data_IF_965241373520
#
_entry.id   IF_965241373520
#
_cell.length_a   1.000
_cell.length_b   1.000
_cell.length_c   1.000
_cell.angle_alpha   90.00
_cell.angle_beta   90.00
_cell.angle_gamma   90.00
#
_symmetry.space_group_name_H-M   'P 1'
#
loop_
_entity.id
_entity.type
_entity.pdbx_description
1 polymer ?
#
# COMPACT_ATOMS: atom_id res chain seq x y z
N UNK A 1 8.37 -9.73 30.46
CA UNK A 1 8.58 -10.90 29.77
C UNK A 1 8.46 -9.68 28.49
N UNK A 2 9.27 -9.95 27.00
CA UNK A 2 8.96 -9.22 25.45
C UNK A 2 9.17 -10.55 25.17
N UNK A 3 8.99 -10.12 23.47
CA UNK A 3 8.96 -10.53 21.99
C UNK A 3 9.11 -9.61 20.98
N UNK A 4 9.14 -9.85 20.05
CA UNK A 4 8.98 -9.66 18.83
C UNK A 4 9.09 -9.95 17.59
N UNK A 5 8.77 -9.61 16.53
CA UNK A 5 8.58 -10.76 15.51
C UNK A 5 9.81 -9.95 14.11
N UNK A 6 10.31 -10.67 13.50
CA UNK A 6 10.86 -10.16 11.69
C UNK A 6 9.76 -9.29 11.53
N UNK A 7 10.42 -7.46 10.84
CA UNK A 7 10.02 -7.06 9.82
C UNK A 7 9.25 -7.49 8.96
N UNK A 8 8.15 -7.20 8.74
CA UNK A 8 6.81 -7.60 7.88
C UNK A 8 7.50 -6.21 6.24
N UNK A 9 7.59 -6.64 5.19
CA UNK A 9 7.63 -5.45 4.10
C UNK A 9 6.72 -5.91 2.75
N UNK A 10 5.38 -5.07 2.78
CA UNK A 10 4.81 -5.14 1.76
C UNK A 10 5.26 -4.27 0.49
N UNK A 11 4.81 -5.18 -0.15
CA UNK A 11 4.91 -4.39 -1.96
C UNK A 11 4.47 -2.59 -2.04
N UNK A 12 4.15 -2.11 -1.39
CA UNK A 12 4.04 -0.66 -1.57
C UNK A 12 5.16 -0.08 -1.01
N UNK A 13 6.46 -0.89 0.15
CA UNK A 13 7.31 -0.91 0.46
C UNK A 13 7.39 -0.31 2.10
N UNK A 14 5.90 -0.38 2.64
CA UNK A 14 6.00 -0.21 3.70
C UNK A 14 6.25 -1.33 4.84
N UNK A 15 7.78 -1.11 5.86
CA UNK A 15 7.57 -1.61 6.55
C UNK A 15 6.74 -2.04 8.09
N UNK A 16 6.56 -2.65 8.94
CA UNK A 16 6.21 -2.97 10.09
C UNK A 16 6.29 -3.82 10.71
N UNK A 17 7.25 -3.20 11.94
CA UNK A 17 7.76 -4.17 12.63
C UNK A 17 7.06 -4.12 14.43
N UNK A 18 6.69 -5.49 15.31
CA UNK A 18 5.94 -5.88 15.96
C UNK A 18 6.58 -6.34 17.01
N UNK A 19 6.16 -5.71 18.47
CA UNK A 19 6.77 -5.91 19.38
C UNK A 19 5.93 -5.94 20.51
N UNK A 20 5.90 -6.39 21.66
CA UNK A 20 5.10 -6.28 22.76
C UNK A 20 6.10 -6.91 24.22
N UNK A 21 6.00 -6.36 24.86
CA UNK A 21 6.48 -6.02 26.48
C UNK A 21 5.25 -6.34 27.64
N UNK A 22 5.66 -6.61 28.61
CA UNK A 22 4.59 -7.34 29.65
C UNK A 22 5.28 -6.84 30.90
N UNK A 23 5.05 -6.04 31.64
CA UNK A 23 5.02 -5.26 32.98
C UNK A 23 4.25 -5.09 34.08
N UNK A 24 4.01 -5.72 34.90
CA UNK A 24 3.10 -5.24 35.94
C UNK A 24 1.97 -5.40 35.84
N UNK A 25 1.65 -6.78 34.99
CA UNK A 25 0.04 -7.59 34.59
C UNK A 25 0.19 -6.38 33.39
N UNK A 26 0.27 -5.75 32.95
CA UNK A 26 0.10 -4.72 31.47
C UNK A 26 0.85 -4.93 30.35
N UNK A 27 0.61 -5.28 28.83
CA UNK A 27 1.00 -5.65 27.90
C UNK A 27 1.23 -4.12 27.34
N UNK A 28 2.57 -3.56 26.82
CA UNK A 28 2.85 -3.06 26.18
C UNK A 28 3.12 -2.97 24.80
N UNK A 29 2.23 -3.40 23.26
CA UNK A 29 2.00 -3.37 22.41
C UNK A 29 2.91 -2.28 21.63
N UNK A 30 3.57 -2.82 20.89
CA UNK A 30 4.91 -1.70 19.54
C UNK A 30 4.69 -1.81 18.80
N UNK A 31 3.82 -0.78 17.72
CA UNK A 31 4.19 -1.15 15.90
C UNK A 31 5.15 0.08 15.75
N UNK A 32 6.33 -0.28 14.84
CA UNK A 32 7.02 0.51 14.02
C UNK A 32 6.90 0.84 12.55
N UNK A 33 6.46 1.44 11.90
CA UNK A 33 6.10 1.79 10.45
C UNK A 33 7.21 2.59 9.72
N UNK A 34 7.79 2.39 8.98
CA UNK A 34 8.67 2.83 8.28
C UNK A 34 8.85 2.56 6.30
N UNK A 35 9.20 3.49 5.75
CA UNK A 35 9.37 3.05 4.24
C UNK A 35 10.77 2.39 3.37
N UNK A 36 10.62 1.62 2.70
CA UNK A 36 12.27 1.21 2.47
C UNK A 36 13.24 1.83 1.53
N UNK A 37 11.68 2.80 0.37
CA UNK A 37 12.70 3.74 -0.18
C UNK A 37 12.33 5.03 -1.06
N UNK A 38 10.90 4.86 -1.35
CA UNK A 38 9.78 6.23 -1.60
C UNK A 38 8.98 6.34 -0.09
N UNK A 39 8.88 7.72 0.15
CA UNK A 39 7.63 7.83 1.29
C UNK A 39 6.26 7.46 0.71
N UNK A 40 6.03 6.86 1.24
CA UNK A 40 4.37 6.32 2.05
C UNK A 40 3.22 6.86 2.83
N UNK A 41 2.19 6.88 2.57
CA UNK A 41 1.06 7.27 3.71
C UNK A 41 -0.15 7.30 3.45
N UNK A 42 -0.75 7.10 4.41
CA UNK A 42 -2.13 6.55 4.24
C UNK A 42 -2.23 5.59 5.47
N UNK A 43 -3.89 4.93 5.69
CA UNK A 43 -4.09 4.05 6.49
C UNK A 43 -3.55 3.12 6.36
N UNK A 44 -2.96 2.08 7.48
CA UNK A 44 -2.93 0.67 7.99
C UNK A 44 -3.88 0.22 8.85
N UNK A 45 -4.21 -1.16 8.64
CA UNK A 45 -5.29 -1.90 9.53
C UNK A 45 -3.82 -2.70 10.36
N UNK A 46 -4.20 -2.89 11.63
CA UNK A 46 -3.92 -3.55 12.60
C UNK A 46 -4.82 -4.71 14.08
N UNK A 47 -4.51 -5.80 13.06
CA UNK A 47 -5.53 -6.27 14.14
C UNK A 47 -4.85 -7.30 15.69
N UNK A 48 -5.81 -6.32 16.89
CA UNK A 48 -5.39 -6.33 18.01
C UNK A 48 -6.32 -7.27 18.77
N UNK A 49 -6.56 -8.63 18.89
CA UNK A 49 -7.70 -9.24 19.40
C UNK A 49 -6.76 -10.17 20.95
N UNK A 50 -7.76 -10.71 21.67
CA UNK A 50 -7.49 -11.57 22.49
C UNK A 50 -8.03 -13.26 21.83
N UNK A 51 -7.99 -14.28 22.28
CA UNK A 51 -8.68 -15.55 22.66
C UNK A 51 -10.39 -15.42 22.93
N UNK A 52 -10.88 -14.54 23.30
CA UNK A 52 -12.26 -14.74 23.51
C UNK A 52 -12.92 -13.26 23.11
N UNK A 53 -11.83 -12.21 22.78
CA UNK A 53 -12.86 -10.85 23.05
C UNK A 53 -11.46 -9.96 21.91
N UNK A 54 -12.11 -8.53 21.81
CA UNK A 54 -11.22 -7.19 21.77
C UNK A 54 -10.45 -6.81 22.83
N UNK A 55 -9.35 -6.59 23.28
CA UNK A 55 -8.91 -5.77 24.36
C UNK A 55 -9.58 -4.55 24.03
N UNK A 56 -9.76 -4.11 25.45
CA UNK A 56 -9.61 -2.07 25.70
C UNK A 56 -8.13 -1.57 25.40
N UNK A 57 -7.82 -1.41 24.26
CA UNK A 57 -6.56 -1.22 23.89
C UNK A 57 -6.35 0.66 23.48
N UNK A 58 -5.83 1.14 25.00
CA UNK A 58 -5.36 2.39 24.93
C UNK A 58 -4.01 2.73 24.14
N UNK A 59 -4.37 3.80 22.48
CA UNK A 59 -3.21 4.44 21.81
C UNK A 59 -2.60 5.47 22.32
N UNK A 60 -1.38 5.65 22.43
CA UNK A 60 -0.33 7.08 22.72
C UNK A 60 -1.12 7.62 21.20
N UNK A 61 -0.97 8.91 21.30
CA UNK A 61 -1.49 9.86 20.73
C UNK A 61 0.16 10.37 19.47
N UNK A 62 0.63 9.25 19.44
CA UNK A 62 1.96 9.59 18.56
C UNK A 62 1.06 9.78 17.25
N UNK A 63 -0.09 9.10 16.66
CA UNK A 63 -0.45 9.20 15.32
C UNK A 63 -2.37 9.03 15.17
N UNK A 64 -3.05 9.78 14.50
CA UNK A 64 -4.39 9.32 14.77
C UNK A 64 -4.78 7.97 14.46
N UNK A 65 -5.38 7.23 15.85
CA UNK A 65 -5.71 5.52 15.76
C UNK A 65 -7.37 5.50 16.28
N UNK A 66 -7.85 4.97 15.34
CA UNK A 66 -9.17 4.61 15.34
C UNK A 66 -10.10 3.63 15.40
N UNK A 67 -10.76 2.79 15.86
CA UNK A 67 -11.43 1.63 15.90
C UNK A 67 -11.75 0.92 14.21
N UNK A 68 -11.15 0.21 13.81
CA UNK A 68 -11.57 -0.18 12.20
C UNK A 68 -13.49 -0.02 12.13
N UNK A 69 -13.51 0.20 11.10
CA UNK A 69 -15.15 -0.03 10.28
C UNK A 69 -15.08 -0.38 9.66
N UNK A 70 -16.05 -2.32 9.17
CA UNK A 70 -16.29 -2.44 8.10
C UNK A 70 -17.14 -1.93 7.32
N UNK A 71 -18.40 -1.24 7.87
CA UNK A 71 -18.92 -0.31 7.24
C UNK A 71 -18.48 0.64 6.35
N UNK A 72 -17.33 1.35 6.32
CA UNK A 72 -16.54 1.96 5.56
C UNK A 72 -15.43 1.39 4.36
N UNK A 73 -14.74 0.18 5.04
CA UNK A 73 -13.73 -0.30 4.48
C UNK A 73 -14.38 -1.58 3.08
N UNK A 74 -15.60 -2.27 3.84
CA UNK A 74 -15.96 -3.52 3.28
C UNK A 74 -14.94 -4.33 3.73
N UNK A 75 -14.33 -4.44 4.72
CA UNK A 75 -13.45 -5.28 5.06
C UNK A 75 -13.21 -6.00 6.15
N UNK A 76 -13.62 -7.20 6.65
CA UNK A 76 -13.87 -7.47 8.12
C UNK A 76 -12.69 -8.16 9.08
N UNK A 77 -12.37 -7.26 9.69
CA UNK A 77 -11.15 -7.36 10.74
C UNK A 77 -11.77 -6.79 12.38
N UNK A 78 -12.31 -8.04 12.90
CA UNK A 78 -12.68 -7.75 14.30
C UNK A 78 -11.55 -7.57 15.31
N UNK A 79 -11.89 -6.40 15.68
CA UNK A 79 -10.35 -6.47 16.50
C UNK A 79 -9.81 -5.19 15.82
N UNK A 80 -10.62 -5.02 14.64
CA UNK A 80 -8.75 -4.68 13.55
C UNK A 80 -9.04 -2.54 14.70
N UNK A 81 -7.80 -1.84 13.97
CA UNK A 81 -7.82 -0.46 14.47
C UNK A 81 -7.31 -0.16 12.83
N UNK A 82 -7.80 1.38 12.67
CA UNK A 82 -6.84 1.97 11.55
C UNK A 82 -6.28 2.85 12.34
N UNK A 83 -4.74 2.69 11.46
CA UNK A 83 -3.92 3.32 12.13
C UNK A 83 -3.57 4.71 10.72
N UNK A 84 -3.79 5.77 11.16
CA UNK A 84 -3.46 6.66 9.58
C UNK A 84 -2.07 7.61 9.98
N UNK A 85 -1.39 6.86 9.07
CA UNK A 85 -0.11 7.30 8.93
C UNK A 85 0.34 8.64 7.89
N UNK A 86 0.94 9.65 8.67
CA UNK A 86 1.62 10.99 7.67
C UNK A 86 2.19 10.36 6.76
N UNK A 87 2.95 11.25 6.06
CA UNK A 87 4.21 10.62 5.24
C UNK A 87 5.46 10.29 5.46
N UNK A 88 5.50 8.62 5.95
CA UNK A 88 6.92 7.88 6.10
C UNK A 88 7.96 8.52 5.03
N UNK A 89 9.46 9.00 6.08
CA UNK A 89 10.74 8.72 5.38
C UNK A 89 11.35 7.65 5.40
N UNK A 90 12.57 7.52 4.98
CA UNK A 90 13.09 5.98 5.80
C UNK A 90 14.23 6.21 6.61
N UNK A 91 14.27 7.61 7.21
CA UNK A 91 15.00 7.79 8.19
C UNK A 91 14.50 8.33 9.72
N UNK A 92 12.88 8.13 9.64
CA UNK A 92 12.08 8.76 10.43
C UNK A 92 11.13 7.76 10.79
N UNK A 93 11.39 6.76 11.67
CA UNK A 93 10.11 6.02 11.76
C UNK A 93 9.49 6.28 12.56
N UNK A 94 7.94 5.84 12.11
CA UNK A 94 6.96 6.37 13.22
C UNK A 94 6.55 5.00 14.39
N UNK A 95 6.70 5.33 15.63
CA UNK A 95 6.44 4.55 16.58
C UNK A 95 4.87 4.51 17.22
N UNK A 96 4.39 3.28 17.07
CA UNK A 96 2.64 3.58 17.96
C UNK A 96 2.75 2.55 19.07
N UNK A 97 2.44 2.94 20.17
CA UNK A 97 2.04 1.63 21.32
C UNK A 97 0.69 1.88 21.44
N UNK A 98 0.43 0.73 22.00
CA UNK A 98 -1.07 0.45 22.21
C UNK A 98 -0.90 -0.69 23.81
N UNK A 99 -2.00 -0.08 24.98
CA UNK A 99 -1.12 -0.57 26.32
C UNK A 99 -2.72 -1.01 26.58
N UNK A 100 -2.95 -2.41 27.32
CA UNK A 100 -4.35 -3.44 27.53
C UNK A 100 -3.06 -3.85 28.49
N UNK A 101 -4.60 -4.92 29.49
CA UNK A 101 -4.25 -6.00 30.62
C UNK A 101 -3.79 -7.30 29.97
N UNK A 102 -3.17 -7.78 30.47
CA UNK A 102 -2.27 -9.07 30.23
C UNK A 102 -3.47 -10.26 30.10
N UNK A 103 -4.22 -9.95 31.36
CA UNK A 103 -5.18 -10.88 31.77
C UNK A 103 -6.53 -10.97 30.67
N UNK A 104 -6.90 -10.13 29.65
CA UNK A 104 -7.48 -9.51 28.66
C UNK A 104 -7.22 -10.39 27.73
N UNK A 105 -5.61 -10.44 27.21
CA UNK A 105 -5.04 -10.72 26.23
C UNK A 105 -4.57 -12.42 26.89
N UNK A 106 -5.34 -13.34 27.85
CA UNK A 106 -4.58 -14.46 28.18
C UNK A 106 -2.93 -14.84 28.24
N UNK A 107 -2.36 -13.65 28.21
CA UNK A 107 -0.74 -13.84 28.76
C UNK A 107 -0.15 -13.87 29.88
N UNK A 108 -0.02 -15.01 30.13
CA UNK A 108 0.61 -15.93 31.36
C UNK A 108 2.28 -15.94 31.25
N UNK A 109 2.57 -16.32 30.07
CA UNK A 109 3.84 -16.48 30.46
C UNK A 109 4.50 -16.14 28.99
N UNK A 110 6.16 -16.45 28.85
CA UNK A 110 6.70 -15.88 27.45
C UNK A 110 6.48 -16.86 26.55
N UNK A 111 6.02 -18.26 26.71
CA UNK A 111 5.28 -18.30 25.33
C UNK A 111 4.10 -17.84 24.69
N UNK A 112 3.15 -17.74 25.93
CA UNK A 112 1.93 -16.80 25.25
C UNK A 112 1.97 -15.78 24.96
N UNK A 113 2.83 -14.86 25.32
CA UNK A 113 3.19 -13.77 24.72
C UNK A 113 3.66 -13.67 23.35
N UNK A 114 4.79 -14.69 22.69
CA UNK A 114 5.27 -14.56 21.91
C UNK A 114 3.87 -15.33 20.43
N UNK A 115 2.68 -16.27 21.26
CA UNK A 115 1.99 -17.06 20.24
C UNK A 115 1.28 -15.67 19.98
N UNK A 116 0.62 -15.00 20.95
CA UNK A 116 -0.31 -13.66 20.73
C UNK A 116 -0.01 -12.60 19.75
N UNK A 117 1.49 -12.20 19.94
CA UNK A 117 2.15 -11.43 19.16
C UNK A 117 1.91 -12.03 17.32
N UNK A 118 2.26 -13.58 17.28
CA UNK A 118 2.19 -14.14 15.82
C UNK A 118 0.92 -14.10 15.50
N UNK A 119 -0.33 -14.53 16.46
CA UNK A 119 -2.17 -14.24 16.03
C UNK A 119 -2.24 -13.00 15.54
N UNK A 120 -1.30 -11.75 16.31
CA UNK A 120 -2.17 -10.56 15.46
C UNK A 120 -1.58 -10.63 13.98
N UNK A 121 -0.29 -10.56 14.23
CA UNK A 121 0.29 -10.74 12.65
C UNK A 121 -0.98 -11.42 11.60
N UNK A 122 -1.15 -13.00 11.84
CA UNK A 122 -1.64 -13.67 11.47
C UNK A 122 -3.19 -13.04 10.80
N UNK A 123 -3.88 -12.80 12.15
CA UNK A 123 -5.25 -12.02 11.90
C UNK A 123 -4.93 -10.78 11.21
N UNK A 124 -4.39 -9.97 11.02
CA UNK A 124 -3.86 -8.65 10.40
C UNK A 124 -3.87 -9.07 8.72
N UNK A 125 -2.57 -10.19 8.56
CA UNK A 125 -2.27 -10.88 7.34
C UNK A 125 -4.01 -11.18 6.77
N UNK A 126 -4.85 -12.32 7.25
CA UNK A 126 -5.76 -12.78 6.83
C UNK A 126 -7.59 -11.71 6.44
N UNK A 127 -7.02 -10.73 7.47
CA UNK A 127 -7.56 -10.11 7.42
C UNK A 127 -7.71 -8.76 5.89
N UNK A 128 -6.48 -8.48 5.94
CA UNK A 128 -5.48 -7.43 4.38
C UNK A 128 -5.55 -8.41 2.96
N UNK A 129 -5.74 -10.12 3.27
CA UNK A 129 -5.81 -10.72 1.99
C UNK A 129 -6.92 -11.21 2.00
N UNK A 130 -8.09 -11.34 2.47
CA UNK A 130 -9.02 -11.70 2.04
C UNK A 130 -9.37 -11.92 0.35
N UNK A 131 -9.40 -12.73 -0.23
CA UNK A 131 -10.00 -12.74 -1.81
C UNK A 131 -11.48 -12.23 -2.06
N UNK A 132 -12.20 -12.62 -1.65
CA UNK A 132 -13.94 -12.39 -1.01
C UNK A 132 -14.14 -10.05 -1.40
N UNK A 133 -13.26 -9.58 -0.68
CA UNK A 133 -13.20 -8.57 -0.37
C UNK A 133 -12.06 -7.84 -1.62
N UNK A 134 -12.95 -7.18 -2.52
CA UNK A 134 -13.07 -5.87 -3.08
C UNK A 134 -12.77 -4.99 -3.35
N UNK A 135 -12.43 -4.26 -1.77
CA UNK A 135 -12.08 -3.15 -1.67
C UNK A 135 -10.77 -2.56 -2.05
N UNK A 136 -10.46 -1.46 -1.91
CA UNK A 136 -9.20 -0.70 -2.37
C UNK A 136 -8.67 0.27 -0.67
N UNK A 137 -9.53 -0.27 0.11
CA UNK A 137 -8.75 0.42 1.31
C UNK A 137 -7.31 -0.45 2.05
N UNK A 138 -6.39 0.03 2.81
CA UNK A 138 -5.20 -0.04 3.26
C UNK A 138 -4.15 -0.51 1.75
N UNK A 139 -4.21 0.29 0.90
CA UNK A 139 -3.67 0.48 -0.12
C UNK A 139 -2.01 0.12 0.49
N UNK A 140 -1.46 0.60 1.55
CA UNK A 140 0.13 0.72 1.66
C UNK A 140 -0.09 -1.27 2.18
N UNK A 141 -1.27 -1.85 2.31
CA UNK A 141 -0.84 -3.15 2.92
C UNK A 141 -1.33 -4.61 1.89
N UNK A 142 -2.10 -3.90 1.50
CA UNK A 142 -3.25 -4.39 -0.03
C UNK A 142 -2.98 -4.69 -1.28
N UNK A 143 -2.15 -3.39 -2.20
CA UNK A 143 -2.01 -3.53 -3.22
C UNK A 143 -0.80 -4.20 -3.62
N UNK A 144 -1.04 -5.08 -4.54
CA UNK A 144 -0.20 -6.50 -4.70
C UNK A 144 0.81 -6.03 -5.69
N UNK A 145 0.81 -5.51 -7.00
CA UNK A 145 1.13 -5.07 -7.79
C UNK A 145 0.25 -4.09 -8.57
N UNK A 146 0.81 -3.40 -9.96
CA UNK A 146 0.38 -2.87 -10.66
C UNK A 146 0.47 -3.45 -12.41
N UNK A 147 -1.04 -3.07 -13.33
CA UNK A 147 -0.34 -3.10 -14.81
C UNK A 147 -0.73 -2.20 -15.37
N UNK A 148 -0.17 -1.71 -16.51
CA UNK A 148 -0.21 -0.78 -17.81
C UNK A 148 -1.35 -1.20 -18.48
N UNK A 149 -2.30 -0.80 -19.09
CA UNK A 149 -3.10 -0.76 -20.08
C UNK A 149 -3.03 0.28 -21.09
N UNK A 150 -2.91 0.23 -22.42
CA UNK A 150 -2.10 1.07 -22.99
C UNK A 150 -2.99 0.49 -24.83
N UNK A 151 -3.22 0.89 -25.78
CA UNK A 151 -3.31 0.36 -27.38
C UNK A 151 -2.54 0.15 -27.71
N UNK A 152 -2.65 -1.32 -28.13
CA UNK A 152 -1.82 -2.38 -28.95
C UNK A 152 -0.81 -1.18 -29.96
N UNK A 153 -1.94 -0.26 -30.75
CA UNK A 153 -1.35 0.41 -31.60
C UNK A 153 -1.64 1.70 -31.61
N UNK A 154 -1.25 2.89 -31.88
CA UNK A 154 -1.50 4.16 -31.62
C UNK A 154 -0.58 5.06 -33.56
N UNK A 155 -1.12 6.26 -33.47
CA UNK A 155 -0.81 7.01 -34.78
C UNK A 155 0.19 7.87 -34.04
N UNK A 156 1.19 8.14 -35.01
CA UNK A 156 2.74 9.09 -35.09
C UNK A 156 1.75 10.45 -34.77
N UNK A 157 2.43 11.19 -33.98
CA UNK A 157 1.40 12.70 -33.45
C UNK A 157 0.64 12.57 -32.59
N UNK A 158 -0.05 11.67 -32.18
CA UNK A 158 -0.74 11.25 -30.82
C UNK A 158 -0.53 11.16 -29.79
N UNK A 159 -0.78 11.67 -28.80
CA UNK A 159 -1.12 11.21 -27.41
C UNK A 159 -1.15 9.49 -27.38
N UNK A 160 -0.81 9.28 -26.01
CA UNK A 160 -0.71 7.68 -25.75
C UNK A 160 -1.84 7.69 -24.98
N UNK A 161 -2.51 7.10 -24.95
CA UNK A 161 -3.46 6.79 -23.34
C UNK A 161 -3.10 5.92 -22.63
N UNK A 162 -2.58 5.66 -20.97
CA UNK A 162 -2.25 5.24 -20.20
C UNK A 162 -3.36 4.76 -19.33
N UNK A 163 -3.56 3.91 -18.69
CA UNK A 163 -4.19 3.71 -17.58
C UNK A 163 -3.67 2.64 -16.58
N UNK A 164 -3.50 2.96 -15.56
CA UNK A 164 -2.68 2.02 -14.76
C UNK A 164 -3.87 1.67 -13.49
N UNK A 165 -3.92 0.38 -13.67
CA UNK A 165 -4.65 -0.32 -12.80
C UNK A 165 -3.54 -1.44 -11.59
N UNK A 166 -4.62 -1.03 -10.50
CA UNK A 166 -4.06 -1.83 -8.69
C UNK A 166 -4.39 -3.48 -9.20
N UNK A 167 -3.73 -4.51 -8.57
CA UNK A 167 -3.95 -6.02 -8.39
C UNK A 167 -4.09 -6.21 -7.08
N UNK A 168 -4.96 -6.20 -6.35
CA UNK A 168 -5.70 -6.89 -5.25
C UNK A 168 -5.61 -8.15 -4.71
N UNK A 169 -6.03 -8.86 -3.23
CA UNK A 169 -6.07 -10.32 -3.20
C UNK A 169 -7.46 -10.83 -4.43
N UNK A 170 -8.29 -9.61 -4.06
CA UNK A 170 -9.42 -10.08 -5.25
C UNK A 170 -9.19 -10.10 -6.68
N UNK A 171 -8.24 -9.97 -6.63
CA UNK A 171 -8.00 -9.58 -8.63
C UNK A 171 -7.62 -8.15 -8.97
N UNK A 172 -7.80 -7.64 -10.38
CA UNK A 172 -7.46 -6.51 -11.34
C UNK A 172 -9.07 -5.55 -10.76
N UNK A 173 -8.52 -4.77 -9.89
CA UNK A 173 -9.24 -3.38 -10.03
C UNK A 173 -9.52 -2.82 -11.24
N UNK A 174 -10.81 -2.87 -11.81
CA UNK A 174 -10.74 -1.97 -13.81
C UNK A 174 -11.83 -1.03 -12.96
N UNK A 175 -12.47 -0.46 -12.22
CA UNK A 175 -13.38 0.55 -12.04
C UNK A 175 -12.84 1.45 -11.93
N UNK A 176 -11.84 1.29 -10.51
CA UNK A 176 -10.55 2.73 -9.90
C UNK A 176 -9.40 2.74 -10.34
N UNK A 177 -8.82 3.40 -11.65
CA UNK A 177 -8.02 3.37 -11.92
C UNK A 177 -7.01 4.04 -11.38
N UNK A 178 -5.56 3.37 -10.90
CA UNK A 178 -4.67 4.36 -10.31
C UNK A 178 -4.29 5.53 -10.61
N UNK A 179 -3.92 5.46 -11.69
CA UNK A 179 -3.30 6.84 -12.76
C UNK A 179 -3.99 6.46 -13.90
N UNK A 180 -4.14 7.75 -14.80
CA UNK A 180 -4.52 7.65 -16.26
C UNK A 180 -4.06 9.12 -17.08
N UNK A 181 -3.75 8.93 -18.44
CA UNK A 181 -3.52 10.21 -18.77
C UNK A 181 -4.39 10.67 -19.56
N UNK A 182 -4.59 11.82 -20.26
CA UNK A 182 -3.68 12.81 -19.56
C UNK A 182 -3.85 13.27 -18.13
N UNK A 183 -2.81 13.51 -17.25
CA UNK A 183 -3.13 13.27 -15.64
C UNK A 183 -4.02 14.49 -15.08
N UNK A 184 -4.76 13.94 -14.53
CA UNK A 184 -5.99 14.85 -13.93
C UNK A 184 -4.92 15.14 -12.65
N UNK A 185 -5.20 17.01 -11.98
CA UNK A 185 -4.41 17.30 -11.05
C UNK A 185 -4.99 16.70 -9.77
N UNK A 186 -6.21 15.79 -9.73
CA UNK A 186 -6.78 15.79 -8.76
C UNK A 186 -6.60 14.02 -8.45
N UNK A 187 -5.16 13.32 -7.70
CA UNK A 187 -4.66 12.53 -7.94
C UNK A 187 -5.91 11.34 -6.61
N UNK A 188 -5.99 9.83 -7.34
CA UNK A 188 -6.70 9.02 -6.17
C UNK A 188 -6.18 8.95 -5.13
N UNK A 189 -6.64 8.48 -3.94
CA UNK A 189 -6.55 8.06 -2.57
C UNK A 189 -5.50 7.59 -2.82
N UNK A 190 -5.74 5.84 -3.41
CA UNK A 190 -4.28 5.00 -4.07
C UNK A 190 -3.41 5.48 -3.93
N UNK A 191 -3.15 6.54 -5.12
CA UNK A 191 -1.86 6.86 -5.84
C UNK A 191 -1.66 7.93 -4.73
N UNK A 192 -2.14 8.74 -4.07
CA UNK A 192 -1.49 9.64 -2.93
C UNK A 192 -0.81 8.75 -2.23
N UNK A 193 -1.52 7.70 -0.96
CA UNK A 193 -1.30 6.89 -0.73
C UNK A 193 0.42 6.47 -0.40
N UNK A 194 0.48 5.65 -1.78
CA UNK A 194 1.50 5.01 -1.96
C UNK A 194 2.69 5.57 -3.00
N UNK A 195 2.38 7.00 -3.09
CA UNK A 195 3.64 7.72 -3.21
C UNK A 195 3.61 8.99 -2.41
N UNK A 196 3.06 8.96 -1.19
CA UNK A 196 3.38 10.00 0.21
C UNK A 196 3.11 11.24 -0.44
N UNK A 197 1.74 10.82 -1.32
CA UNK A 197 1.47 12.58 -1.68
C UNK A 197 2.27 13.22 -2.57
N UNK A 198 3.02 12.35 -3.56
CA UNK A 198 3.90 13.63 -4.32
C UNK A 198 4.19 12.86 -5.55
N UNK A 199 4.07 13.74 -6.42
CA UNK A 199 3.63 13.05 -7.60
C UNK A 199 5.40 13.16 -8.78
N UNK A 200 6.25 13.62 -7.71
CA UNK A 200 7.19 13.63 -8.51
C UNK A 200 7.95 12.27 -8.28
N UNK A 201 6.82 11.02 -7.40
CA UNK A 201 7.21 9.53 -7.20
C UNK A 201 6.39 8.97 -8.85
N UNK A 202 5.77 9.40 -9.36
CA UNK A 202 4.96 9.45 -10.18
C UNK A 202 6.03 8.94 -11.73
N UNK A 203 6.04 8.26 -12.18
CA UNK A 203 7.13 8.36 -13.65
C UNK A 203 6.73 7.26 -14.79
N UNK A 204 6.32 7.99 -16.04
CA UNK A 204 6.59 6.84 -17.15
C UNK A 204 7.38 6.62 -17.73
N UNK A 205 8.14 5.67 -17.71
CA UNK A 205 9.15 5.10 -18.96
C UNK A 205 9.21 4.73 -19.91
N UNK A 206 9.80 4.57 -21.23
CA UNK A 206 9.69 3.84 -22.18
C UNK A 206 11.31 3.05 -22.38
N UNK A 207 11.25 2.70 -23.86
CA UNK A 207 11.95 1.62 -24.21
C UNK A 207 11.66 1.57 -25.81
N UNK A 208 11.41 2.70 -26.43
CA UNK A 208 11.35 3.31 -27.55
C UNK A 208 11.97 3.97 -28.41
N UNK A 209 13.15 4.18 -27.53
CA UNK A 209 14.33 4.66 -28.62
C UNK A 209 14.34 5.94 -28.88
N UNK A 210 13.48 6.71 -28.56
CA UNK A 210 13.24 8.49 -29.11
C UNK A 210 12.15 8.16 -30.18
N UNK A 211 11.29 7.08 -29.70
CA UNK A 211 10.00 7.09 -31.09
C UNK A 211 8.73 7.64 -29.91
N UNK A 212 9.05 7.88 -28.37
CA UNK A 212 8.20 8.44 -28.07
C UNK A 212 8.69 9.97 -26.65
N UNK A 213 7.91 10.39 -26.69
CA UNK A 213 8.27 11.89 -25.91
C UNK A 213 7.38 11.66 -24.35
N UNK A 214 8.22 11.65 -23.32
CA UNK A 214 7.88 11.67 -22.09
C UNK A 214 7.79 13.25 -21.48
N UNK A 215 6.22 13.64 -20.77
CA UNK A 215 6.93 15.21 -20.47
C UNK A 215 7.41 14.94 -19.38
N UNK A 216 7.94 16.69 -19.57
CA UNK A 216 9.49 16.58 -18.00
C UNK A 216 9.05 16.43 -16.72
N UNK A 217 7.88 16.53 -16.39
CA UNK A 217 7.18 15.73 -15.00
C UNK A 217 6.76 14.23 -14.84
N UNK A 218 7.23 13.75 -16.39
CA UNK A 218 7.07 12.36 -16.04
C UNK A 218 5.56 11.72 -16.60
N UNK A 219 4.24 12.47 -16.64
CA UNK A 219 3.12 12.24 -16.06
C UNK A 219 2.32 11.77 -17.47
N UNK A 220 2.85 12.71 -18.77
CA UNK A 220 2.05 11.88 -20.43
C UNK A 220 3.18 11.89 -21.12
N UNK A 221 2.66 10.86 -21.98
CA UNK A 221 3.51 10.59 -23.30
C UNK A 221 2.76 10.22 -24.72
N UNK A 222 3.72 10.62 -25.98
CA UNK A 222 3.36 11.27 -27.31
C UNK A 222 4.01 10.19 -27.94
N UNK A 223 3.59 9.90 -29.02
CA UNK A 223 3.98 9.14 -29.98
C UNK A 223 4.84 9.70 -31.38
N UNK A 224 6.19 9.88 -31.77
CA UNK A 224 6.76 10.75 -32.08
C UNK A 224 6.96 10.35 -33.49
N UNK A 225 7.69 8.63 -33.40
CA UNK A 225 7.77 8.28 -34.63
C UNK A 225 7.43 6.69 -35.21
N UNK A 226 6.93 5.98 -36.07
CA UNK A 226 7.34 4.84 -36.32
C UNK A 226 7.60 4.11 -35.70
N UNK A 227 7.44 2.75 -34.90
CA UNK A 227 8.17 1.61 -34.09
C UNK A 227 7.11 1.07 -33.09
N UNK A 228 7.86 -0.35 -33.06
CA UNK A 228 7.22 -1.32 -31.98
C UNK A 228 8.24 -1.32 -31.00
N UNK A 229 7.23 -0.96 -29.74
CA UNK A 229 8.50 -0.39 -28.38
C UNK A 229 7.62 -0.87 -27.32
N UNK A 230 8.08 -0.60 -26.26
CA UNK A 230 6.65 -1.21 -24.28
C UNK A 230 7.04 0.55 -23.90
N UNK A 231 6.19 0.43 -22.95
CA UNK A 231 5.74 1.59 -21.99
C UNK A 231 6.07 0.83 -20.69
N UNK A 232 6.56 1.50 -19.90
CA UNK A 232 6.66 1.23 -18.18
C UNK A 232 5.86 2.43 -17.30
N UNK A 233 6.15 1.91 -15.77
CA UNK A 233 6.18 3.21 -15.26
C UNK A 233 6.56 2.79 -13.89
N UNK A 234 6.98 4.08 -13.20
CA UNK A 234 7.56 3.88 -11.96
C UNK A 234 6.68 4.60 -10.68
N UNK A 235 5.57 3.82 -9.60
CA UNK A 235 4.92 4.89 -8.73
C UNK A 235 5.20 4.03 -7.44
N UNK A 236 6.06 5.47 -6.90
CA UNK A 236 6.47 5.17 -5.41
C UNK A 236 7.27 3.98 -5.70
N UNK A 237 7.13 2.80 -4.74
CA UNK A 237 8.28 1.82 -4.25
C UNK A 237 7.70 0.85 -5.81
N UNK A 238 6.73 0.52 -6.73
CA UNK A 238 6.19 -0.27 -7.37
C UNK A 238 7.51 -0.31 -8.72
N UNK A 239 7.52 -0.87 -9.23
CA UNK A 239 7.69 -0.96 -10.34
C UNK A 239 6.93 -1.36 -11.55
N UNK A 240 6.25 -0.66 -12.13
CA UNK A 240 4.87 -1.22 -13.04
C UNK A 240 5.74 -1.84 -14.29
N UNK A 241 4.97 -3.26 -14.42
CA UNK A 241 5.79 -3.79 -15.77
C UNK A 241 5.49 -3.26 -16.91
N UNK A 242 6.39 -3.81 -17.98
CA UNK A 242 5.96 -2.51 -19.69
C UNK A 242 4.79 -3.07 -20.40
N UNK A 243 4.32 -2.47 -21.10
CA UNK A 243 3.46 -2.92 -21.81
C UNK A 243 3.63 -2.82 -23.05
N UNK A 244 3.53 -3.59 -24.15
CA UNK A 244 4.06 -3.54 -26.01
C UNK A 244 2.96 -2.64 -26.61
N UNK A 245 3.56 -1.86 -27.40
CA UNK A 245 2.95 -0.70 -28.59
C UNK A 245 3.39 -0.70 -29.16
N UNK A 246 2.78 -0.44 -30.48
CA UNK A 246 3.37 -0.24 -31.98
C UNK A 246 2.71 0.84 -32.09
N UNK A 247 3.90 1.97 -32.87
CA UNK A 247 3.40 3.73 -33.62
C UNK A 247 3.48 3.51 -34.79
N UNK A 248 2.01 3.74 -35.70
CA UNK A 248 1.98 3.37 -36.68
C UNK A 248 2.40 4.82 -37.39
N UNK A 249 2.93 4.57 -38.83
CA UNK A 249 3.23 6.20 -39.48
C UNK A 249 1.49 7.13 -40.00
N UNK A 250 1.61 8.02 -39.56
CA UNK A 250 0.33 8.87 -39.80
C UNK A 250 -0.52 8.43 -41.11
N UNK A 251 -0.27 7.91 -41.94
CA UNK A 251 -0.44 7.74 -43.74
C UNK A 251 -0.56 6.38 -43.95
N UNK A 252 -1.68 5.76 -44.11
CA UNK A 252 -2.12 4.66 -45.40
C UNK A 252 -3.57 5.33 -45.74
#
# INVERSE_FOLDING_TARGET
>A
MSASLPVQTYPSGLNVSRAATVSKGTVKYTLTYRTIKKPVRGDVLEVVSSAHSCPDATWDDTVKVASHSPALTSIDAKCGWTITLEALSQEEPVTVTAKFSAKEAAISNQENLQTWLQDQQQATDKALNDDADTSTSYSLQRLQTMRIKIPSRVKEGSAIPVTILGTWSAGENKMTPIYTTPFNSNPTSILTDITGGKLENVRLTDRCSGAVSITPDGHDVSALHPASCSIGAEIGNYQVQESPITIVAGGS
#
